data_IF_544407458009
#
_entry.id   IF_544407458009
#
_cell.length_a   1.000
_cell.length_b   1.000
_cell.length_c   1.000
_cell.angle_alpha   90.00
_cell.angle_beta   90.00
_cell.angle_gamma   90.00
#
_symmetry.space_group_name_H-M   'P 1'
#
loop_
_entity.id
_entity.type
_entity.pdbx_description
1 polymer ?
#
# COMPACT_ATOMS: atom_id res chain seq x y z
N UNK A 1 -1.23 13.72 -22.48
CA UNK A 1 0.26 13.25 -23.90
C UNK A 1 -0.47 12.38 -24.56
N UNK A 2 -0.75 12.43 -25.46
CA UNK A 2 -1.71 11.45 -26.28
C UNK A 2 -0.34 10.45 -27.19
N UNK A 3 0.52 9.53 -26.90
CA UNK A 3 1.55 8.94 -27.81
C UNK A 3 0.94 7.22 -28.42
N UNK A 4 1.40 6.95 -29.57
CA UNK A 4 0.95 6.69 -30.46
C UNK A 4 0.96 4.96 -29.97
N UNK A 5 -0.40 4.36 -30.46
CA UNK A 5 -0.63 3.04 -30.67
C UNK A 5 -0.34 2.19 -32.04
N UNK A 6 1.19 2.09 -32.28
CA UNK A 6 1.58 1.46 -33.74
C UNK A 6 1.09 0.45 -34.12
N UNK A 7 -0.06 -0.27 -34.60
CA UNK A 7 0.10 -1.54 -35.04
C UNK A 7 1.59 -1.45 -36.53
N UNK A 8 1.91 -2.77 -36.25
CA UNK A 8 2.70 -3.54 -37.55
C UNK A 8 2.48 -5.10 -37.76
N UNK A 9 2.35 -5.10 -38.40
CA UNK A 9 2.33 -6.42 -38.58
C UNK A 9 3.40 -6.86 -39.40
N UNK A 10 3.44 -8.54 -39.35
CA UNK A 10 4.34 -9.56 -40.34
C UNK A 10 5.66 -9.51 -39.64
N UNK A 11 6.06 -11.07 -39.57
CA UNK A 11 7.22 -11.80 -39.48
C UNK A 11 8.72 -11.60 -39.43
N UNK A 12 9.17 -12.22 -38.70
CA UNK A 12 10.36 -13.16 -38.96
C UNK A 12 11.00 -13.14 -37.68
N UNK A 13 11.97 -14.85 -37.63
CA UNK A 13 12.56 -15.05 -36.11
C UNK A 13 13.73 -13.96 -35.88
N UNK A 14 13.02 -13.36 -34.63
CA UNK A 14 14.10 -12.95 -33.74
C UNK A 14 13.42 -12.75 -32.10
N UNK A 15 12.91 -14.02 -31.33
CA UNK A 15 12.39 -14.04 -30.03
C UNK A 15 13.27 -13.35 -28.93
N UNK A 16 13.34 -11.66 -29.33
CA UNK A 16 13.91 -11.04 -28.53
C UNK A 16 12.61 -10.76 -27.75
N UNK A 17 12.20 -11.86 -26.62
CA UNK A 17 11.09 -10.95 -25.59
C UNK A 17 11.74 -9.83 -25.22
N UNK A 18 10.86 -8.50 -25.87
CA UNK A 18 10.33 -7.35 -25.01
C UNK A 18 9.45 -7.63 -23.89
N UNK A 19 9.95 -8.27 -23.03
CA UNK A 19 9.49 -8.61 -21.43
C UNK A 19 9.02 -6.94 -21.43
N UNK A 20 7.67 -6.02 -21.51
CA UNK A 20 7.36 -4.93 -21.03
C UNK A 20 7.95 -5.07 -20.01
N UNK A 21 8.08 -3.34 -19.94
CA UNK A 21 7.91 -2.25 -18.40
C UNK A 21 6.79 -2.59 -17.46
N UNK A 22 6.95 -3.54 -16.75
CA UNK A 22 6.07 -3.57 -15.67
C UNK A 22 6.42 -3.04 -14.51
N UNK A 23 6.44 -1.66 -14.31
CA UNK A 23 6.64 -1.15 -13.01
C UNK A 23 6.03 -2.37 -11.57
N UNK A 24 7.42 -3.71 -11.66
CA UNK A 24 6.97 -4.58 -10.40
C UNK A 24 7.18 -3.75 -9.42
N UNK A 25 5.48 -3.69 -8.19
CA UNK A 25 6.50 -2.83 -7.02
C UNK A 25 7.71 -3.83 -6.37
N UNK A 26 8.67 -2.77 -6.00
CA UNK A 26 9.73 -3.84 -5.49
C UNK A 26 9.19 -3.83 -4.44
N UNK A 27 9.83 -5.58 -3.76
CA UNK A 27 9.43 -5.92 -2.84
C UNK A 27 10.14 -5.02 -1.30
N UNK A 28 9.45 -4.90 0.02
CA UNK A 28 9.85 -4.08 0.75
C UNK A 28 11.41 -4.82 1.53
N UNK A 29 11.99 -4.18 2.08
CA UNK A 29 13.48 -4.76 2.79
C UNK A 29 12.98 -5.01 4.05
N UNK A 30 12.31 -5.79 4.47
CA UNK A 30 12.19 -6.66 5.86
C UNK A 30 13.17 -7.00 6.66
N UNK A 31 13.63 -6.18 7.52
CA UNK A 31 14.58 -7.33 8.71
C UNK A 31 13.67 -7.24 10.01
N UNK A 32 13.46 -8.43 9.96
CA UNK A 32 12.56 -8.80 10.76
C UNK A 32 11.09 -8.74 10.87
N UNK A 33 10.39 -8.22 11.87
CA UNK A 33 8.90 -7.50 11.90
C UNK A 33 8.79 -6.11 11.31
N UNK A 34 10.12 -5.61 10.64
CA UNK A 34 9.95 -4.53 9.93
C UNK A 34 10.07 -4.27 8.89
N UNK A 35 9.93 -3.29 8.48
CA UNK A 35 9.68 -3.35 6.63
C UNK A 35 9.78 -2.40 6.42
N UNK A 36 10.77 -1.65 5.03
CA UNK A 36 10.91 -0.28 5.08
C UNK A 36 10.92 -0.40 3.20
N UNK A 37 10.01 1.13 2.26
CA UNK A 37 10.04 0.42 1.26
C UNK A 37 10.85 1.91 0.70
N UNK A 38 11.79 1.43 -0.28
CA UNK A 38 12.23 2.52 -0.81
C UNK A 38 12.11 3.68 -1.36
N UNK A 39 12.52 5.00 -1.37
CA UNK A 39 12.02 6.23 -1.49
C UNK A 39 11.13 6.52 -2.69
N UNK A 40 10.02 6.81 -2.73
CA UNK A 40 9.40 7.00 -4.63
C UNK A 40 9.48 5.85 -5.19
N UNK A 41 9.15 4.65 -4.57
CA UNK A 41 9.05 3.65 -5.62
C UNK A 41 7.43 2.90 -4.51
N UNK A 42 6.91 1.99 -5.86
CA UNK A 42 5.78 1.18 -5.34
C UNK A 42 6.36 -0.06 -4.84
N UNK A 43 5.66 -0.16 -2.90
CA UNK A 43 5.93 -1.40 -2.43
C UNK A 43 4.90 -2.26 -1.97
N UNK A 44 5.14 -3.65 -2.59
CA UNK A 44 4.37 -4.64 -2.23
C UNK A 44 4.52 -5.59 -1.05
N UNK A 45 3.80 -5.30 -0.43
CA UNK A 45 3.95 -6.22 1.13
C UNK A 45 3.12 -7.57 0.68
N UNK A 46 2.62 -7.91 -0.28
CA UNK A 46 1.53 -9.03 -0.70
C UNK A 46 2.85 -10.34 -0.65
N UNK A 47 2.37 -11.24 -0.47
CA UNK A 47 3.57 -12.70 0.15
C UNK A 47 4.79 -12.33 0.99
N UNK A 48 4.91 -10.70 2.02
CA UNK A 48 5.79 -10.56 2.52
C UNK A 48 5.58 -11.58 4.14
N UNK A 49 6.47 -11.91 4.87
CA UNK A 49 6.16 -11.92 5.93
C UNK A 49 5.20 -10.66 7.36
N UNK A 50 5.27 -10.08 6.91
CA UNK A 50 3.96 -8.97 7.04
C UNK A 50 2.42 -9.85 7.27
N UNK A 51 2.02 -10.31 5.66
CA UNK A 51 1.19 -11.10 6.01
C UNK A 51 0.26 -11.66 6.81
N UNK A 52 0.72 -12.66 7.24
CA UNK A 52 0.63 -13.76 8.16
C UNK A 52 1.59 -13.48 10.14
N UNK A 53 2.07 -12.17 10.22
CA UNK A 53 2.03 -11.56 11.43
C UNK A 53 2.43 -9.96 11.85
N UNK A 54 2.34 -10.06 13.14
CA UNK A 54 2.85 -8.82 13.44
C UNK A 54 3.84 -7.85 12.64
N UNK A 55 3.83 -7.16 12.14
CA UNK A 55 4.56 -6.29 11.49
C UNK A 55 4.55 -4.22 11.07
N UNK A 56 5.73 -3.47 11.00
CA UNK A 56 5.80 -2.32 11.27
C UNK A 56 6.08 -1.92 9.82
N UNK A 57 5.32 -1.23 8.99
CA UNK A 57 5.71 -0.72 7.90
C UNK A 57 5.92 0.65 7.92
N UNK A 58 6.54 1.11 7.45
CA UNK A 58 7.39 2.19 7.34
C UNK A 58 7.05 2.63 5.79
N UNK A 59 5.94 3.36 5.60
CA UNK A 59 5.64 3.85 4.07
C UNK A 59 5.97 5.61 3.94
N UNK A 60 6.98 6.23 4.35
CA UNK A 60 7.69 7.13 4.37
C UNK A 60 8.41 7.97 2.89
N UNK A 61 7.99 8.70 2.64
CA UNK A 61 8.63 9.28 1.32
C UNK A 61 8.41 9.59 0.11
N UNK A 62 6.67 9.88 0.18
CA UNK A 62 6.29 9.90 -1.34
C UNK A 62 6.01 8.16 -1.75
N UNK A 63 5.88 6.94 -1.04
CA UNK A 63 5.58 6.08 -1.88
C UNK A 63 4.32 5.32 -1.99
N UNK A 64 4.10 4.38 -2.83
CA UNK A 64 2.56 3.73 -3.21
C UNK A 64 2.79 2.48 -2.71
N UNK A 65 2.50 2.02 -0.94
CA UNK A 65 2.70 0.97 -0.41
C UNK A 65 1.04 0.04 -0.47
N UNK A 66 0.95 -1.18 -0.82
CA UNK A 66 -0.10 -2.04 -0.94
C UNK A 66 0.34 -3.44 -0.46
N UNK A 67 -1.13 -3.69 0.01
CA UNK A 67 -0.56 -5.05 0.15
C UNK A 67 -1.73 -5.62 1.71
N UNK A 68 -0.99 -6.54 2.48
CA UNK A 68 -1.98 -7.22 3.47
C UNK A 68 -0.94 -7.50 4.64
N UNK A 69 -1.24 -6.98 5.98
CA UNK A 69 -0.89 -7.44 7.29
C UNK A 69 -1.74 -8.15 8.28
N UNK A 70 -1.23 -8.96 8.87
CA UNK A 70 -1.93 -9.74 9.45
C UNK A 70 -2.52 -9.32 10.97
N UNK A 71 -2.10 -10.17 11.98
CA UNK A 71 -2.49 -9.41 12.89
C UNK A 71 -1.36 -8.51 13.75
N UNK A 72 -1.95 -7.23 14.54
CA UNK A 72 -0.98 -6.22 15.13
C UNK A 72 0.10 -5.51 14.40
N UNK A 73 -0.41 -4.79 13.22
CA UNK A 73 0.79 -4.30 12.61
C UNK A 73 0.54 -2.45 12.63
N UNK A 74 1.69 -2.24 12.81
CA UNK A 74 1.73 -0.67 12.75
C UNK A 74 2.08 -0.32 11.33
N UNK A 75 1.00 0.51 10.66
CA UNK A 75 1.34 1.17 9.74
C UNK A 75 2.10 2.73 9.44
N UNK A 76 3.10 3.35 9.61
CA UNK A 76 3.34 4.58 9.08
C UNK A 76 2.92 4.97 7.91
N UNK A 77 2.40 5.64 7.28
CA UNK A 77 2.16 6.46 6.06
C UNK A 77 2.27 8.22 5.91
N UNK A 78 3.07 8.63 5.70
CA UNK A 78 3.42 10.11 5.83
C UNK A 78 4.50 10.82 4.16
N UNK A 79 4.87 11.59 4.09
CA UNK A 79 5.34 12.00 3.56
C UNK A 79 4.30 12.40 1.73
N UNK A 80 2.91 12.29 1.55
CA UNK A 80 2.17 12.62 0.57
C UNK A 80 2.65 10.50 -0.19
N UNK A 81 2.54 10.46 0.46
CA UNK A 81 2.51 8.84 0.44
C UNK A 81 1.13 7.73 0.16
N UNK A 82 1.11 7.29 -0.91
CA UNK A 82 -0.05 6.49 -1.07
C UNK A 82 -0.21 4.93 -0.59
N UNK A 83 -1.44 4.95 0.50
CA UNK A 83 -1.32 3.82 1.65
C UNK A 83 -2.80 2.85 0.76
N UNK A 84 -2.54 1.38 0.60
CA UNK A 84 -3.86 0.90 0.48
C UNK A 84 -3.28 -0.44 0.92
N UNK A 85 -3.66 -0.94 2.51
CA UNK A 85 -3.48 -1.73 2.87
C UNK A 85 -4.85 -2.58 3.77
N UNK A 86 -4.72 -3.94 4.07
CA UNK A 86 -5.60 -4.49 4.29
C UNK A 86 -5.06 -4.67 6.09
N UNK A 87 -5.71 -4.65 7.07
CA UNK A 87 -5.10 -4.57 8.46
C UNK A 87 -6.09 -5.62 9.09
N UNK A 88 -5.43 -6.72 10.18
CA UNK A 88 -5.96 -7.62 10.84
C UNK A 88 -6.35 -7.28 11.87
N UNK A 89 -6.57 -7.95 12.94
CA UNK A 89 -6.96 -7.57 14.44
C UNK A 89 -6.00 -6.76 15.05
N UNK A 90 -6.50 -5.62 15.91
CA UNK A 90 -5.35 -5.11 16.39
C UNK A 90 -4.31 -4.04 15.80
N UNK A 91 -4.65 -3.53 14.25
CA UNK A 91 -4.43 -2.83 13.79
C UNK A 91 -3.87 -1.75 14.13
N UNK A 92 -2.80 -0.33 13.68
CA UNK A 92 -2.77 0.49 14.08
C UNK A 92 -1.97 1.10 12.82
N UNK A 93 -2.71 2.32 12.38
CA UNK A 93 -2.62 3.00 11.12
C UNK A 93 -2.20 4.28 11.98
N UNK A 94 -0.98 5.28 11.38
CA UNK A 94 -1.04 6.73 10.98
C UNK A 94 -0.69 7.40 9.89
N UNK A 95 -1.63 8.23 9.31
CA UNK A 95 -1.17 9.02 8.17
C UNK A 95 -0.86 10.06 8.08
N UNK A 96 0.04 10.78 7.78
CA UNK A 96 0.39 12.37 8.49
C UNK A 96 1.08 12.82 7.18
N UNK A 97 1.20 14.28 6.86
CA UNK A 97 1.97 14.79 6.26
C UNK A 97 1.75 14.84 4.35
N UNK A 98 0.11 14.69 4.56
CA UNK A 98 -0.59 15.02 3.50
C UNK A 98 -0.79 13.56 2.30
N UNK A 99 -0.61 12.53 3.06
CA UNK A 99 -0.70 11.05 2.67
C UNK A 99 -2.36 10.52 1.71
N UNK A 100 -2.10 10.03 1.44
CA UNK A 100 -3.51 9.29 0.96
C UNK A 100 -3.39 7.80 1.49
N UNK A 101 -4.51 7.64 2.25
CA UNK A 101 -4.60 6.08 3.11
C UNK A 101 -6.09 5.85 2.84
N UNK A 102 -6.26 4.31 2.28
CA UNK A 102 -6.98 3.51 2.17
C UNK A 102 -6.63 2.31 2.71
N UNK A 103 -7.48 2.29 3.99
CA UNK A 103 -7.20 1.25 4.89
C UNK A 103 -8.64 0.33 5.00
N UNK A 104 -8.55 -1.02 4.60
CA UNK A 104 -9.52 -2.38 4.85
C UNK A 104 -9.08 -2.90 5.99
N UNK A 105 -9.71 -2.54 7.45
CA UNK A 105 -9.50 -3.34 8.53
C UNK A 105 -10.58 -4.32 8.33
N UNK A 106 -9.70 -5.72 8.90
CA UNK A 106 -10.64 -6.94 8.43
C UNK A 106 -10.90 -7.48 9.95
N UNK A 107 -10.54 -6.96 11.11
CA UNK A 107 -10.94 -6.77 12.47
C UNK A 107 -10.88 -5.46 12.92
N UNK A 108 -10.51 -6.05 14.89
CA UNK A 108 -10.81 -4.19 15.33
C UNK A 108 -9.01 -3.95 15.19
N UNK A 109 -9.04 -2.44 14.51
CA UNK A 109 -7.81 -1.66 14.26
C UNK A 109 -8.57 -0.16 14.37
N UNK A 110 -7.67 0.47 14.47
CA UNK A 110 -7.53 1.58 14.71
C UNK A 110 -6.42 3.05 13.84
N UNK A 111 -7.13 3.78 13.17
CA UNK A 111 -6.70 4.71 12.26
C UNK A 111 -6.47 6.41 12.97
N UNK A 112 -5.09 6.80 12.90
CA UNK A 112 -5.29 8.22 12.99
C UNK A 112 -5.00 8.92 12.10
N UNK A 113 -5.70 10.16 11.63
CA UNK A 113 -5.41 10.79 10.30
C UNK A 113 -4.85 12.17 10.50
N UNK A 114 -4.16 12.36 10.27
CA UNK A 114 -3.70 14.08 10.10
C UNK A 114 -4.70 15.09 9.29
N UNK A 115 -5.08 16.63 9.55
CA UNK A 115 -6.06 17.22 9.16
C UNK A 115 -5.85 17.19 7.71
N UNK A 116 -4.20 17.46 7.02
CA UNK A 116 -3.77 17.10 6.01
C UNK A 116 -3.27 16.30 5.09
N UNK A 117 -3.91 14.87 5.09
CA UNK A 117 -4.22 13.79 5.17
C UNK A 117 -5.81 13.32 4.27
N UNK A 118 -6.00 12.25 3.30
CA UNK A 118 -6.60 11.84 2.58
C UNK A 118 -6.60 10.58 3.36
N UNK A 119 -8.20 10.29 4.49
CA UNK A 119 -8.48 9.03 4.76
C UNK A 119 -9.08 8.45 4.42
N UNK A 120 -9.01 7.47 4.19
CA UNK A 120 -10.46 6.78 3.99
C UNK A 120 -10.41 5.10 4.85
N UNK A 121 -11.41 4.45 5.63
CA UNK A 121 -11.20 3.75 6.48
C UNK A 121 -12.27 2.66 6.09
N UNK A 122 -12.60 1.44 5.66
CA UNK A 122 -13.20 0.30 5.41
C UNK A 122 -13.51 -0.83 6.39
N UNK A 123 -14.54 -0.82 7.69
CA UNK A 123 -14.48 -2.59 8.44
C UNK A 123 -15.05 -3.25 7.67
N UNK A 124 -13.99 -3.91 7.92
CA UNK A 124 -14.75 -5.81 7.12
C UNK A 124 -14.14 -5.58 5.61
N UNK A 125 -14.12 -6.89 5.33
CA UNK A 125 -13.63 -7.46 3.88
C UNK A 125 -14.78 -7.37 3.14
N UNK A 126 -14.75 -6.38 2.44
CA UNK A 126 -15.06 -5.63 0.93
C UNK A 126 -16.16 -4.65 1.56
N UNK A 127 -15.99 -3.80 2.61
CA UNK A 127 -16.91 -2.81 2.91
C UNK A 127 -16.36 -1.83 2.39
N UNK A 128 -17.23 -0.57 1.75
CA UNK A 128 -17.05 0.10 1.16
C UNK A 128 -15.73 1.46 1.84
N UNK A 129 -14.87 1.81 1.39
CA UNK A 129 -13.98 2.73 2.43
C UNK A 129 -14.89 4.24 2.64
N UNK A 130 -15.07 4.82 3.73
CA UNK A 130 -15.19 6.23 3.81
C UNK A 130 -14.71 7.28 4.38
N UNK A 131 -14.33 8.18 4.05
CA UNK A 131 -13.41 9.23 4.62
C UNK A 131 -13.64 9.81 5.84
N UNK A 132 -12.55 9.46 6.36
CA UNK A 132 -12.84 10.15 7.88
C UNK A 132 -11.66 11.24 7.84
N UNK A 133 -11.83 12.05 8.72
CA UNK A 133 -11.03 13.91 8.63
C UNK A 133 -10.25 13.66 9.87
N UNK A 134 -10.44 12.84 11.09
CA UNK A 134 -9.54 12.49 12.24
C UNK A 134 -9.14 11.49 12.40
N UNK A 135 -9.52 10.53 12.02
CA UNK A 135 -9.32 9.23 11.99
C UNK A 135 -10.89 8.18 12.27
N UNK A 136 -10.30 6.57 12.93
CA UNK A 136 -11.27 6.19 13.44
C UNK A 136 -10.90 5.13 13.62
N UNK A 137 -11.67 3.99 14.59
CA UNK A 137 -11.59 2.67 14.83
C UNK A 137 -12.44 1.83 14.06
N UNK A 138 -12.49 0.48 14.20
CA UNK A 138 -13.27 -0.86 13.37
C UNK A 138 -13.47 -1.77 14.87
N UNK A 139 -14.38 -2.28 14.81
CA UNK A 139 -14.28 -3.29 16.31
C UNK A 139 -15.68 -4.02 16.39
#
# INVERSE_FOLDING_TARGET
MRSLCLALATTLAMSLAVTACGGGADPPTCTGTSCTCDPGAACDTSGSSCEQASCSLDCTSSNDCSGSCGDSCSLDCSGGSTCVMTVGDSGSVTCSDGSDCTITCTGSCSMSCSADSTCKLACGAGATPETVVEGGSCG
#
